data_IF_667911539236
#
_entry.id   IF_667911539236
#
_cell.length_a   1.000
_cell.length_b   1.000
_cell.length_c   1.000
_cell.angle_alpha   90.00
_cell.angle_beta   90.00
_cell.angle_gamma   90.00
#
_symmetry.space_group_name_H-M   'P 1'
#
loop_
_entity.id
_entity.type
_entity.pdbx_description
1 polymer ?
#
# COMPACT_ATOMS: atom_id res chain seq x y z
N UNK A 1 13.40 -26.08 -21.13
CA UNK A 1 13.79 -25.18 -19.68
C UNK A 1 13.83 -24.09 -19.26
N UNK A 2 13.85 -22.90 -20.19
CA UNK A 2 13.66 -21.30 -20.09
C UNK A 2 11.58 -21.07 -19.51
N UNK A 3 10.56 -22.37 -20.21
CA UNK A 3 9.48 -21.62 -20.25
C UNK A 3 8.93 -22.48 -18.91
N UNK A 4 9.56 -23.46 -18.34
CA UNK A 4 9.48 -23.95 -16.68
C UNK A 4 9.85 -22.92 -15.21
N UNK A 5 11.24 -22.16 -15.91
CA UNK A 5 11.70 -21.46 -15.23
C UNK A 5 10.48 -19.60 -14.99
N UNK A 6 10.11 -19.67 -16.29
CA UNK A 6 8.91 -18.38 -16.33
C UNK A 6 8.04 -18.48 -15.80
N UNK A 7 7.20 -19.67 -15.83
CA UNK A 7 5.93 -20.29 -15.45
C UNK A 7 6.21 -20.22 -13.66
N UNK A 8 7.14 -20.91 -13.21
CA UNK A 8 7.58 -20.64 -11.74
C UNK A 8 7.66 -18.93 -10.96
N UNK A 9 7.92 -18.53 -11.91
CA UNK A 9 8.39 -16.48 -11.78
C UNK A 9 6.89 -15.77 -11.73
N UNK A 10 5.85 -16.51 -12.30
CA UNK A 10 4.09 -16.26 -12.21
C UNK A 10 4.24 -15.35 -13.18
N UNK A 11 4.96 -15.73 -14.22
CA UNK A 11 4.81 -14.86 -15.49
C UNK A 11 3.61 -15.75 -16.76
N UNK A 12 3.18 -15.74 -17.34
CA UNK A 12 2.28 -16.22 -18.27
C UNK A 12 3.45 -16.46 -19.64
N UNK A 13 3.41 -17.79 -20.03
CA UNK A 13 4.38 -18.20 -20.62
C UNK A 13 3.64 -18.96 -21.61
N UNK A 14 3.47 -19.08 -23.07
CA UNK A 14 2.79 -20.00 -23.90
C UNK A 14 3.56 -20.26 -24.51
N UNK A 15 3.71 -21.89 -24.18
CA UNK A 15 4.13 -22.71 -24.70
C UNK A 15 3.84 -23.39 -26.38
N UNK A 16 4.80 -23.54 -27.12
CA UNK A 16 4.43 -23.85 -28.63
C UNK A 16 3.65 -25.31 -28.21
N UNK A 17 2.73 -25.64 -28.96
CA UNK A 17 2.27 -26.91 -29.13
C UNK A 17 2.76 -28.14 -30.03
N UNK A 18 3.37 -27.72 -30.41
CA UNK A 18 4.36 -28.51 -31.52
C UNK A 18 5.35 -29.51 -31.14
N UNK A 19 5.92 -30.71 -31.88
CA UNK A 19 6.53 -31.68 -31.90
C UNK A 19 5.98 -33.01 -30.45
N UNK A 20 7.38 -33.61 -30.07
CA UNK A 20 7.65 -34.69 -29.20
C UNK A 20 6.57 -33.92 -28.02
N UNK A 21 6.85 -32.36 -27.65
CA UNK A 21 6.09 -32.57 -26.25
C UNK A 21 5.24 -31.30 -26.31
N UNK A 22 3.99 -31.44 -27.35
CA UNK A 22 2.88 -30.76 -27.91
C UNK A 22 2.08 -31.33 -26.35
N UNK A 23 1.96 -32.11 -25.93
CA UNK A 23 0.72 -32.85 -24.95
C UNK A 23 1.07 -32.00 -23.69
N UNK A 24 2.48 -32.17 -23.41
CA UNK A 24 2.90 -31.55 -22.42
C UNK A 24 3.47 -29.81 -21.90
N UNK A 25 3.32 -29.10 -23.67
CA UNK A 25 3.67 -28.53 -23.81
C UNK A 25 1.80 -27.25 -23.68
N UNK A 26 0.81 -28.50 -24.06
CA UNK A 26 -0.50 -27.92 -23.56
C UNK A 26 -1.27 -28.21 -22.05
N UNK A 27 -0.44 -29.08 -21.67
CA UNK A 27 -0.91 -29.33 -20.26
C UNK A 27 -0.25 -28.50 -19.51
N UNK A 28 1.30 -27.69 -19.40
CA UNK A 28 1.80 -26.60 -19.09
C UNK A 28 1.08 -25.44 -19.22
N UNK A 29 0.48 -24.89 -20.74
CA UNK A 29 -0.21 -23.44 -20.93
C UNK A 29 -1.28 -23.89 -20.50
N UNK A 30 -2.51 -24.94 -20.30
CA UNK A 30 -3.56 -24.97 -19.59
C UNK A 30 -3.32 -24.72 -17.60
N UNK A 31 -2.64 -25.30 -17.43
CA UNK A 31 -2.06 -25.30 -15.76
C UNK A 31 -1.77 -23.36 -15.18
N UNK A 32 -1.11 -23.06 -16.21
CA UNK A 32 -0.71 -21.32 -16.05
C UNK A 32 -1.83 -20.76 -16.76
N UNK A 33 -3.01 -20.91 -16.97
CA UNK A 33 -4.56 -20.28 -17.67
C UNK A 33 -4.86 -20.25 -16.11
N UNK A 34 -5.03 -21.63 -15.72
CA UNK A 34 -5.98 -21.96 -14.82
C UNK A 34 -5.07 -21.14 -13.73
N UNK A 35 -4.08 -21.32 -13.11
CA UNK A 35 -3.64 -20.58 -12.14
C UNK A 35 -3.65 -18.72 -12.36
N UNK A 36 -3.66 -18.02 -13.49
CA UNK A 36 -3.85 -16.81 -13.89
C UNK A 36 -5.18 -16.40 -13.52
N UNK A 37 -5.99 -17.33 -14.37
CA UNK A 37 -7.68 -16.85 -13.88
C UNK A 37 -7.88 -16.92 -12.08
N UNK A 38 -7.06 -18.13 -11.95
CA UNK A 38 -7.26 -18.10 -9.98
C UNK A 38 -7.37 -16.78 -9.45
N UNK A 39 -5.61 -16.62 -9.83
CA UNK A 39 -5.42 -15.45 -8.94
C UNK A 39 -5.95 -13.79 -9.46
N UNK A 40 -6.11 -13.98 -10.47
CA UNK A 40 -7.20 -12.59 -10.79
C UNK A 40 -8.51 -12.63 -10.24
N UNK A 41 -9.03 -13.95 -10.03
CA UNK A 41 -10.69 -13.53 -9.78
C UNK A 41 -10.30 -13.79 -8.03
N UNK A 42 -9.16 -14.17 -7.22
CA UNK A 42 -8.70 -14.11 -5.67
C UNK A 42 -8.73 -12.24 -5.66
N UNK A 43 -8.15 -11.77 -6.58
CA UNK A 43 -7.51 -10.01 -6.67
C UNK A 43 -8.99 -8.98 -6.53
N UNK A 44 -9.77 -9.83 -7.96
CA UNK A 44 -11.04 -9.11 -8.20
C UNK A 44 -11.81 -9.19 -6.92
N UNK A 45 -12.23 -10.59 -6.26
CA UNK A 45 -12.71 -10.71 -4.53
C UNK A 45 -12.37 -9.50 -3.45
N UNK A 46 -10.94 -9.81 -3.24
CA UNK A 46 -10.23 -8.63 -2.46
C UNK A 46 -10.54 -7.58 -2.53
N UNK A 47 -10.76 -6.67 -3.85
CA UNK A 47 -10.85 -5.52 -4.25
C UNK A 47 -12.69 -5.27 -4.12
N UNK A 48 -13.42 -6.05 -4.49
CA UNK A 48 -14.79 -5.92 -4.38
C UNK A 48 -15.08 -6.17 -3.05
N UNK A 49 -14.68 -6.63 -1.64
CA UNK A 49 -14.76 -6.81 -0.36
C UNK A 49 -14.24 -5.27 0.21
N UNK A 50 -12.90 -4.85 -0.51
CA UNK A 50 -12.58 -3.83 -0.01
C UNK A 50 -13.04 -2.72 -0.15
N UNK A 51 -14.13 -2.92 -1.49
CA UNK A 51 -15.37 -1.11 -1.61
C UNK A 51 -16.02 -1.46 -0.83
N UNK A 52 -16.49 -2.57 -0.46
CA UNK A 52 -17.96 -2.93 0.87
C UNK A 52 -17.55 -2.59 2.12
N UNK A 53 -16.21 -2.97 2.48
CA UNK A 53 -15.45 -2.24 4.33
C UNK A 53 -16.13 -0.77 3.70
N UNK A 54 -15.33 -0.45 2.81
CA UNK A 54 -15.12 0.92 2.70
C UNK A 54 -16.27 1.96 3.12
N UNK A 55 -16.99 1.99 2.36
CA UNK A 55 -18.60 2.62 2.81
C UNK A 55 -19.06 2.22 3.98
N UNK A 56 -19.29 1.46 4.60
CA UNK A 56 -19.78 1.60 6.37
C UNK A 56 -19.00 2.25 7.07
N UNK A 57 -17.49 1.78 6.56
CA UNK A 57 -16.56 2.38 7.77
C UNK A 57 -16.36 4.30 7.79
N UNK A 58 -16.50 4.70 6.15
CA UNK A 58 -16.48 6.06 6.14
C UNK A 58 -17.58 6.64 7.30
N UNK A 59 -18.78 6.37 6.74
CA UNK A 59 -20.02 6.58 7.90
C UNK A 59 -19.72 6.57 8.80
N UNK A 60 -19.09 5.45 10.15
CA UNK A 60 -18.85 5.36 10.61
C UNK A 60 -17.83 6.11 11.71
N UNK A 61 -16.56 6.72 10.70
CA UNK A 61 -15.71 7.77 10.76
C UNK A 61 -16.35 9.11 10.80
N UNK A 62 -17.54 9.27 9.96
CA UNK A 62 -17.84 10.72 9.75
C UNK A 62 -19.09 10.86 11.33
N UNK A 63 -19.64 10.31 11.37
CA UNK A 63 -20.64 10.10 12.99
C UNK A 63 -19.40 10.51 14.23
N UNK A 64 -18.19 9.36 13.98
CA UNK A 64 -17.53 9.57 15.36
C UNK A 64 -17.04 10.73 15.45
N UNK A 65 -16.45 11.20 14.20
CA UNK A 65 -16.14 12.92 14.18
C UNK A 65 -16.99 13.83 14.67
N UNK A 66 -17.49 13.74 14.03
CA UNK A 66 -19.36 14.62 14.53
C UNK A 66 -19.62 14.32 15.54
N UNK A 67 -19.57 13.14 17.02
CA UNK A 67 -19.67 13.02 18.14
C UNK A 67 -18.42 13.90 18.90
N UNK A 68 -17.15 13.44 18.55
CA UNK A 68 -16.00 14.26 19.34
C UNK A 68 -15.97 15.99 18.52
N UNK A 69 -16.47 16.15 17.68
CA UNK A 69 -16.41 17.90 17.76
C UNK A 69 -17.51 18.78 18.38
N UNK A 70 -18.80 17.37 18.66
CA UNK A 70 -19.70 17.79 19.15
C UNK A 70 -19.44 18.59 20.81
N UNK A 71 -19.74 20.02 21.60
CA UNK A 71 -19.42 20.38 22.43
C UNK A 71 -19.93 20.05 23.58
N UNK A 72 -21.66 20.04 23.24
CA UNK A 72 -22.56 20.17 24.02
C UNK A 72 -22.71 18.62 24.38
N UNK A 73 -21.75 17.41 24.10
CA UNK A 73 -22.03 16.49 24.69
C UNK A 73 -21.19 16.21 25.52
N UNK A 74 -20.89 15.10 26.97
CA UNK A 74 -20.25 14.35 27.86
C UNK A 74 -18.99 14.20 27.31
N UNK A 75 -17.80 14.79 28.22
CA UNK A 75 -16.47 14.44 27.82
C UNK A 75 -16.30 13.01 27.42
N UNK A 76 -16.91 12.22 28.18
CA UNK A 76 -16.70 10.33 28.14
C UNK A 76 -17.12 10.31 26.76
N UNK A 77 -18.72 10.64 26.34
CA UNK A 77 -18.92 10.22 24.96
C UNK A 77 -18.31 10.79 23.98
N UNK A 78 -17.50 12.00 23.82
CA UNK A 78 -16.49 12.61 22.69
C UNK A 78 -15.31 11.20 22.87
N UNK A 79 -14.98 11.27 23.92
CA UNK A 79 -13.33 10.04 24.13
C UNK A 79 -13.87 8.69 23.45
N UNK A 80 -14.76 8.19 23.92
CA UNK A 80 -15.13 6.85 23.33
C UNK A 80 -15.38 7.28 21.89
N UNK A 81 -15.99 8.71 21.18
CA UNK A 81 -16.05 8.44 19.40
C UNK A 81 -14.65 8.58 19.25
N UNK A 82 -13.68 9.73 19.68
CA UNK A 82 -12.01 9.51 19.23
C UNK A 82 -11.70 7.90 19.03
N UNK A 83 -11.76 7.00 20.65
CA UNK A 83 -11.53 5.66 20.50
C UNK A 83 -11.74 5.12 18.95
N UNK A 84 -13.47 5.20 18.63
CA UNK A 84 -13.95 4.69 17.85
C UNK A 84 -13.19 5.08 16.44
N UNK A 85 -13.61 6.53 16.25
CA UNK A 85 -12.84 6.98 14.89
C UNK A 85 -10.97 6.65 14.63
N UNK A 86 -10.67 6.74 15.95
CA UNK A 86 -8.94 5.94 15.91
C UNK A 86 -8.96 4.76 15.23
N UNK A 87 -9.88 3.69 15.55
CA UNK A 87 -9.49 1.87 15.02
C UNK A 87 -10.40 2.43 14.14
N UNK A 88 -11.53 2.88 13.60
CA UNK A 88 -12.10 2.78 12.44
C UNK A 88 -10.74 3.42 11.14
N UNK A 89 -10.07 4.73 11.13
CA UNK A 89 -8.64 4.90 10.72
C UNK A 89 -8.07 4.17 10.46
N UNK A 90 -7.56 3.19 11.89
CA UNK A 90 -6.18 1.74 11.24
C UNK A 90 -7.26 0.63 10.44
N UNK A 91 -8.32 0.29 10.83
CA UNK A 91 -9.25 -0.63 9.76
C UNK A 91 -9.01 0.22 8.03
N UNK A 92 -9.43 1.29 8.17
CA UNK A 92 -9.36 2.01 6.37
C UNK A 92 -8.05 1.65 6.07
N UNK A 93 -6.88 2.23 6.74
CA UNK A 93 -5.63 1.60 6.63
C UNK A 93 -5.29 0.23 6.23
N UNK A 94 -5.97 -0.47 6.60
CA UNK A 94 -5.58 -2.31 6.95
C UNK A 94 -5.96 -2.49 5.35
N UNK A 95 -7.62 -2.18 5.11
CA UNK A 95 -8.22 -2.24 3.94
C UNK A 95 -7.50 -1.65 2.24
N UNK A 96 -7.04 -0.67 2.94
CA UNK A 96 -6.03 0.18 1.87
C UNK A 96 -4.56 -0.58 1.68
N UNK A 97 -3.53 -1.33 2.74
CA UNK A 97 -2.68 -2.20 2.44
C UNK A 97 -2.92 -3.43 1.83
N UNK A 98 -4.27 -4.47 2.06
CA UNK A 98 -4.70 -5.32 1.71
C UNK A 98 -4.64 -4.82 0.10
N UNK A 99 -5.42 -4.17 -0.35
CA UNK A 99 -5.99 -3.29 -1.73
C UNK A 99 -4.48 -3.44 -2.14
N UNK A 100 -3.55 -2.67 -2.44
CA UNK A 100 -2.52 -2.83 -2.75
C UNK A 100 -1.52 -3.99 -2.68
N UNK A 101 -1.28 -4.87 -1.65
CA UNK A 101 -0.77 -5.75 -1.51
C UNK A 101 -1.37 -6.58 -2.66
N UNK A 102 -2.63 -6.57 -2.99
CA UNK A 102 -3.02 -7.44 -3.86
C UNK A 102 -2.75 -7.33 -5.28
N UNK A 103 -2.75 -6.12 -5.22
CA UNK A 103 -2.19 -5.11 -6.76
C UNK A 103 -0.91 -5.57 -7.16
N UNK A 104 -0.06 -5.53 -6.01
CA UNK A 104 1.53 -5.56 -6.38
C UNK A 104 1.60 -7.04 -6.55
N UNK A 105 0.99 -7.91 -5.94
CA UNK A 105 1.53 -9.63 -5.73
C UNK A 105 0.67 -10.18 -7.57
N UNK A 106 -0.15 -9.52 -7.89
CA UNK A 106 -0.88 -10.60 -9.00
C UNK A 106 -0.77 -9.35 -10.28
N UNK A 107 0.09 -8.32 -9.88
CA UNK A 107 0.35 -7.52 -11.47
C UNK A 107 -0.65 -6.70 -12.19
N UNK A 108 -2.00 -6.45 -11.24
CA UNK A 108 -2.91 -5.83 -11.86
C UNK A 108 -2.42 -4.74 -12.25
N UNK A 109 -1.66 -4.29 -11.64
CA UNK A 109 -2.01 -2.18 -11.97
C UNK A 109 -0.38 -2.04 -12.56
N UNK A 110 -0.32 -1.84 -13.87
CA UNK A 110 0.74 -1.69 -14.24
C UNK A 110 1.53 -0.43 -13.31
N UNK A 111 2.67 -0.58 -13.28
CA UNK A 111 3.64 0.64 -12.38
C UNK A 111 3.56 2.26 -13.38
N UNK A 112 2.96 2.64 -12.44
CA UNK A 112 2.85 4.33 -13.70
C UNK A 112 4.72 5.17 -13.22
N UNK A 113 5.53 4.31 -14.37
CA UNK A 113 7.22 4.81 -13.81
C UNK A 113 7.16 6.04 -14.57
N UNK A 114 8.10 6.90 -13.76
CA UNK A 114 8.05 7.85 -14.19
C UNK A 114 9.50 8.60 -13.47
N UNK A 115 10.53 9.63 -13.98
CA UNK A 115 11.58 9.61 -13.25
C UNK A 115 11.07 11.10 -11.90
N UNK A 116 11.91 10.38 -11.30
CA UNK A 116 11.64 11.45 -9.62
C UNK A 116 12.68 11.71 -9.20
N UNK A 117 13.20 12.64 -8.37
CA UNK A 117 14.05 13.33 -7.79
C UNK A 117 13.80 12.81 -6.38
N UNK A 118 14.61 11.59 -5.22
CA UNK A 118 14.66 11.12 -3.96
C UNK A 118 14.37 12.02 -3.51
N UNK A 119 15.50 13.38 -3.18
CA UNK A 119 14.69 14.26 -1.90
C UNK A 119 13.67 14.83 -2.39
N UNK A 120 12.93 15.32 -3.29
CA UNK A 120 11.37 15.79 -3.06
C UNK A 120 11.16 14.81 -2.83
N UNK A 121 10.36 13.63 -3.05
CA UNK A 121 9.84 12.29 -2.49
C UNK A 121 10.11 12.11 -1.01
N UNK A 122 11.58 12.66 -0.15
CA UNK A 122 11.76 12.15 1.12
C UNK A 122 10.49 13.90 1.81
N UNK A 123 10.95 14.44 1.14
CA UNK A 123 10.36 16.00 1.54
C UNK A 123 9.09 15.82 1.15
N UNK A 124 8.55 15.05 0.71
CA UNK A 124 6.48 15.20 0.74
C UNK A 124 6.36 13.86 1.72
N UNK A 125 7.47 12.82 1.91
CA UNK A 125 6.52 12.40 2.56
C UNK A 125 6.62 12.51 4.43
N UNK A 126 7.99 13.56 4.42
CA UNK A 126 8.27 14.19 6.01
C UNK A 126 6.57 15.31 6.21
N UNK A 127 6.63 15.62 5.42
CA UNK A 127 5.41 16.94 5.52
C UNK A 127 4.15 16.48 5.57
N UNK A 128 3.86 14.93 5.32
CA UNK A 128 2.64 14.30 5.34
C UNK A 128 2.80 13.68 6.49
N UNK A 129 3.77 13.16 7.04
CA UNK A 129 3.58 12.53 8.43
C UNK A 129 3.48 14.00 9.37
N UNK A 130 4.47 15.36 9.42
CA UNK A 130 4.01 16.27 9.99
C UNK A 130 2.41 17.05 10.09
N UNK A 131 2.40 16.63 9.04
CA UNK A 131 0.71 17.52 8.96
C UNK A 131 -0.29 16.63 9.55
N UNK A 132 0.43 15.03 10.01
CA UNK A 132 -0.89 14.14 10.58
C UNK A 132 -0.98 14.66 11.80
N UNK A 133 0.16 15.52 12.48
CA UNK A 133 0.19 15.50 13.68
C UNK A 133 0.92 14.61 14.54
N UNK A 134 2.13 14.78 13.90
CA UNK A 134 3.65 14.42 14.96
C UNK A 134 3.47 15.04 16.40
N UNK A 135 3.92 13.95 17.32
CA UNK A 135 4.06 14.22 18.72
C UNK A 135 5.65 15.33 18.52
N UNK A 136 5.55 16.42 19.93
CA UNK A 136 7.35 16.95 19.84
C UNK A 136 8.01 16.09 20.35
N UNK A 137 8.21 14.91 20.83
CA UNK A 137 9.34 13.79 21.49
C UNK A 137 9.85 13.30 19.78
N UNK A 138 9.32 13.50 18.33
CA UNK A 138 10.21 13.37 17.60
C UNK A 138 10.47 14.47 16.55
N UNK A 139 12.01 14.00 16.52
CA UNK A 139 12.66 14.71 15.70
C UNK A 139 12.71 14.03 13.81
N UNK A 140 11.97 15.11 12.63
CA UNK A 140 12.50 14.42 11.57
C UNK A 140 13.37 15.19 11.33
N UNK A 141 14.59 14.59 10.69
CA UNK A 141 15.68 15.63 10.02
C UNK A 141 16.21 15.04 8.64
N UNK A 142 15.82 16.09 7.48
CA UNK A 142 15.76 15.74 6.26
C UNK A 142 17.36 16.57 5.85
N UNK A 143 18.43 15.59 5.77
CA UNK A 143 19.98 16.18 5.30
C UNK A 143 20.06 15.30 3.40
N UNK A 144 21.07 16.52 2.95
CA UNK A 144 21.53 16.51 1.95
C UNK A 144 22.77 16.24 2.10
N UNK A 145 23.60 15.15 1.30
CA UNK A 145 24.99 15.25 1.36
C UNK A 145 25.68 15.83 0.20
N UNK A 146 24.97 16.21 -0.71
CA UNK A 146 25.53 16.94 -2.12
C UNK A 146 24.40 17.35 -2.75
N UNK A 147 24.22 18.57 -2.14
CA UNK A 147 23.07 19.60 -2.75
C UNK A 147 22.93 20.12 -3.93
N UNK A 148 23.77 19.94 -5.16
CA UNK A 148 24.32 20.33 -6.48
C UNK A 148 24.52 19.29 -7.14
N UNK A 149 24.20 18.04 -7.35
CA UNK A 149 24.15 16.50 -7.72
C UNK A 149 22.25 16.39 -7.94
N UNK A 150 22.12 16.50 -9.65
CA UNK A 150 20.44 16.13 -9.38
C UNK A 150 20.69 14.67 -9.40
N UNK A 151 20.11 13.67 -8.53
CA UNK A 151 20.20 12.28 -8.63
C UNK A 151 18.46 12.21 -9.23
N UNK A 152 18.65 11.27 -10.21
CA UNK A 152 17.32 10.85 -10.47
C UNK A 152 16.79 9.23 -10.50
N UNK A 153 15.73 8.69 -10.08
CA UNK A 153 14.80 7.84 -10.12
C UNK A 153 14.24 7.38 -10.86
N UNK A 154 14.10 6.04 -11.72
CA UNK A 154 12.27 5.67 -12.14
C UNK A 154 11.50 4.97 -11.32
N UNK A 155 10.52 5.19 -11.56
CA UNK A 155 10.06 4.64 -10.31
C UNK A 155 8.09 5.42 -10.58
N UNK A 156 7.19 4.75 -9.51
CA UNK A 156 5.82 4.87 -9.18
C UNK A 156 5.94 5.75 -7.93
N UNK A 157 5.63 7.45 -8.54
CA UNK A 157 5.67 8.08 -7.08
C UNK A 157 4.90 7.82 -5.84
N UNK A 158 3.54 7.22 -6.07
CA UNK A 158 2.83 7.02 -5.20
C UNK A 158 3.09 5.51 -4.23
N UNK A 159 3.82 4.87 -4.97
CA UNK A 159 4.01 3.91 -4.25
C UNK A 159 5.52 4.05 -3.71
N UNK A 160 6.35 5.10 -3.96
CA UNK A 160 7.70 5.70 -3.12
C UNK A 160 7.32 6.42 -2.03
N UNK A 161 6.35 7.20 -2.36
CA UNK A 161 5.96 8.30 -1.17
C UNK A 161 5.44 7.30 0.05
N UNK A 162 4.72 6.37 -0.41
CA UNK A 162 3.92 4.83 0.65
C UNK A 162 4.78 4.53 1.65
N UNK A 163 5.50 3.86 0.74
CA UNK A 163 7.30 3.07 1.34
C UNK A 163 7.47 4.08 2.18
N UNK A 164 7.85 5.55 1.92
CA UNK A 164 8.74 6.11 2.93
C UNK A 164 7.88 6.61 4.15
N UNK A 165 6.67 7.00 3.90
CA UNK A 165 5.76 7.58 5.08
C UNK A 165 5.49 5.65 5.96
N UNK A 166 5.31 4.74 5.53
CA UNK A 166 5.39 3.40 5.90
C UNK A 166 6.67 2.97 7.36
N UNK A 167 7.67 4.02 6.32
CA UNK A 167 9.18 3.64 7.25
C UNK A 167 9.26 4.44 8.18
N UNK A 168 8.87 6.01 7.77
CA UNK A 168 8.64 6.61 8.91
C UNK A 168 8.01 6.47 10.21
N UNK A 169 6.67 6.11 9.79
CA UNK A 169 5.66 5.85 10.93
C UNK A 169 6.16 4.43 11.58
N UNK A 170 6.79 3.74 11.02
CA UNK A 170 7.07 2.55 11.82
C UNK A 170 8.25 2.73 12.48
N UNK A 171 9.04 3.99 12.85
CA UNK A 171 10.41 4.75 13.60
C UNK A 171 9.47 4.67 14.41
N UNK A 172 8.25 5.65 14.57
CA UNK A 172 7.60 6.58 15.43
C UNK A 172 6.86 5.71 16.06
N UNK A 173 6.20 4.38 15.83
CA UNK A 173 5.59 3.00 16.36
C UNK A 173 6.48 2.40 17.17
N UNK A 174 7.91 2.06 16.89
CA UNK A 174 8.70 1.32 17.38
C UNK A 174 9.73 1.90 18.48
N UNK A 175 9.61 3.07 18.47
CA UNK A 175 10.21 4.36 19.67
C UNK A 175 9.06 5.00 20.41
N UNK A 176 8.59 4.50 21.10
CA UNK A 176 7.07 5.19 21.94
C UNK A 176 7.32 5.96 22.41
N UNK A 177 8.94 6.26 23.13
CA UNK A 177 9.45 7.15 24.03
C UNK A 177 10.44 8.62 23.27
N UNK A 178 10.29 8.47 21.83
CA UNK A 178 10.24 9.51 20.98
C UNK A 178 11.75 9.15 20.20
N UNK A 179 12.27 9.19 18.92
CA UNK A 179 13.64 9.58 18.80
C UNK A 179 13.78 10.62 17.66
N UNK A 180 14.96 10.25 16.81
CA UNK A 180 14.88 11.31 15.61
C UNK A 180 15.23 9.92 14.34
N UNK A 181 14.81 10.63 13.44
CA UNK A 181 14.72 10.31 11.94
C UNK A 181 15.19 10.74 10.99
#
# INVERSE_FOLDING_TARGET
LNGIRHLSSGHPVHLEENGELAEINAGLNKAGDYLLKKDNTRAEWIRGISHDIRTPLSMILGYASEIEETSSLPETTRKQAEIIRKHSEKLKNLVENLNLTTKLEYSMQPMQKQTLVPVELARQAVSEVLNDGLSDKYELELSEDNPGKAITITGDQSLLNRMLCNLIRNCIVHNPNGCRI
#
